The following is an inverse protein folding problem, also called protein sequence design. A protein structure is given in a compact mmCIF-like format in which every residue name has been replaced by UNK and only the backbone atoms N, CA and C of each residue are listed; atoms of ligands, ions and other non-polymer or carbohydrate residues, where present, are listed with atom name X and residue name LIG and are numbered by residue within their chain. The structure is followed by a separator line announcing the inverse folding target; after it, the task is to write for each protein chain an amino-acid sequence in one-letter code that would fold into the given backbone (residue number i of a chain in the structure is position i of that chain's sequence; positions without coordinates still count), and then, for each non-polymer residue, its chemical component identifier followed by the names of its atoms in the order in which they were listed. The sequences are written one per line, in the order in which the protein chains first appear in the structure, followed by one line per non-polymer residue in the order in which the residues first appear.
data_IF_117182445924
#
_entry.id   IF_117182445924
#
_cell.length_a   1.000
_cell.length_b   1.000
_cell.length_c   1.000
_cell.angle_alpha   90.00
_cell.angle_beta   90.00
_cell.angle_gamma   90.00
#
_symmetry.space_group_name_H-M   'P 1'
#
loop_
_entity.id
_entity.type
_entity.pdbx_description
1 polymer ?
#
# COMPACT_ATOMS: atom_id res chain seq x y z
N UNK A 1 0.75 -3.72 36.83
CA UNK A 1 -0.02 -2.57 35.70
C UNK A 1 0.99 -3.49 34.49
N UNK A 2 -0.19 -3.39 33.11
CA UNK A 2 0.22 -4.10 32.28
C UNK A 2 1.15 -2.90 31.32
N UNK A 3 2.18 -2.93 30.48
CA UNK A 3 2.71 -2.24 29.61
C UNK A 3 2.32 -2.87 27.80
N UNK A 4 1.48 -2.00 26.91
CA UNK A 4 1.09 -2.44 25.85
C UNK A 4 2.26 -1.98 24.86
N UNK A 5 2.92 -2.68 24.10
CA UNK A 5 3.82 -2.50 23.35
C UNK A 5 3.52 -2.80 22.01
N UNK A 6 3.48 -2.07 20.63
CA UNK A 6 3.54 -2.03 19.37
C UNK A 6 4.83 -3.40 18.79
N UNK A 7 4.77 -4.47 18.34
CA UNK A 7 5.57 -5.01 17.93
C UNK A 7 4.71 -5.60 16.82
N UNK A 8 5.59 -6.09 15.41
CA UNK A 8 5.21 -6.80 14.62
C UNK A 8 5.87 -8.44 14.96
N UNK A 9 4.71 -9.33 14.65
CA UNK A 9 5.32 -10.85 14.43
C UNK A 9 5.56 -11.36 13.68
N UNK A 10 6.84 -11.86 12.91
CA UNK A 10 7.42 -12.36 11.68
C UNK A 10 7.38 -14.07 12.11
N UNK A 11 6.87 -14.82 11.87
CA UNK A 11 7.14 -16.05 12.84
C UNK A 11 7.19 -16.22 13.67
N UNK A 12 7.91 -16.60 14.56
CA UNK A 12 7.92 -16.48 16.08
C UNK A 12 8.42 -15.67 16.53
N UNK A 13 8.82 -14.37 16.08
CA UNK A 13 9.51 -13.18 16.38
C UNK A 13 8.89 -12.27 16.14
N UNK A 14 8.97 -11.49 17.78
CA UNK A 14 8.50 -9.88 17.91
C UNK A 14 9.61 -8.84 17.07
N UNK A 15 9.46 -8.04 16.41
CA UNK A 15 10.12 -6.81 16.23
C UNK A 15 9.19 -5.89 16.53
N UNK A 16 10.29 -4.97 17.45
CA UNK A 16 9.42 -3.56 17.94
C UNK A 16 9.14 -2.54 17.07
N UNK A 17 8.42 -2.03 17.38
CA UNK A 17 8.13 -0.91 15.85
C UNK A 17 8.63 0.40 16.57
N UNK A 18 8.62 0.56 17.73
CA UNK A 18 8.74 2.09 18.81
C UNK A 18 9.91 1.66 19.32
N UNK A 19 9.31 1.57 21.28
CA UNK A 19 10.12 1.59 22.38
C UNK A 19 10.51 -0.26 22.61
N UNK A 20 11.50 -0.39 22.58
CA UNK A 20 11.55 -1.64 23.36
C UNK A 20 11.42 -1.43 25.13
N UNK A 21 11.26 -2.62 25.02
CA UNK A 21 10.65 -2.48 27.08
C UNK A 21 11.93 -2.90 27.37
N UNK A 22 12.09 -1.57 28.46
CA UNK A 22 13.99 -1.52 29.34
C UNK A 22 14.15 -2.96 29.68
N UNK A 23 13.22 -3.98 30.03
CA UNK A 23 13.54 -5.31 31.20
C UNK A 23 14.10 -6.34 29.65
N UNK A 24 13.43 -5.85 28.31
CA UNK A 24 14.18 -6.74 27.15
C UNK A 24 15.36 -6.47 27.20
N UNK A 25 15.54 -4.91 27.37
CA UNK A 25 17.05 -4.71 26.87
C UNK A 25 17.91 -4.89 27.97
N UNK A 26 17.64 -5.14 29.14
CA UNK A 26 18.50 -5.62 29.94
C UNK A 26 18.70 -7.37 29.78
N UNK A 27 18.19 -7.73 28.81
CA UNK A 27 18.36 -9.04 27.97
C UNK A 27 17.92 -10.56 29.45
N UNK A 28 16.46 -9.64 30.35
CA UNK A 28 16.03 -10.84 31.20
C UNK A 28 14.75 -11.24 30.56
N UNK A 29 14.56 -12.57 30.38
CA UNK A 29 13.44 -13.10 29.82
C UNK A 29 11.76 -12.83 30.52
N UNK A 30 11.23 -12.23 29.58
CA UNK A 30 9.77 -12.16 30.02
C UNK A 30 9.06 -12.38 29.97
N UNK A 31 8.17 -12.40 30.50
CA UNK A 31 6.47 -13.49 30.21
C UNK A 31 5.69 -12.44 29.39
N UNK A 32 5.14 -12.64 28.08
CA UNK A 32 4.16 -11.80 27.64
C UNK A 32 3.21 -12.37 27.51
N UNK A 33 1.89 -11.53 27.32
CA UNK A 33 0.89 -11.54 26.20
C UNK A 33 0.42 -10.82 25.05
N UNK A 34 0.40 -11.73 24.07
CA UNK A 34 0.23 -11.25 22.72
C UNK A 34 -1.16 -11.31 22.46
N UNK A 35 -1.63 -10.42 21.64
CA UNK A 35 -2.72 -9.83 21.40
C UNK A 35 -2.35 -9.59 19.45
N UNK A 36 -2.90 -11.02 18.64
CA UNK A 36 -2.84 -10.98 17.47
C UNK A 36 -4.24 -9.61 17.01
N UNK A 37 -3.80 -8.77 15.92
CA UNK A 37 -5.01 -7.75 15.32
C UNK A 37 -5.25 -8.35 14.00
N UNK A 38 -6.37 -8.08 13.88
CA UNK A 38 -6.68 -8.58 12.30
C UNK A 38 -6.37 -7.63 11.07
N UNK A 39 -5.13 -6.97 11.38
CA UNK A 39 -4.85 -5.26 10.98
C UNK A 39 -4.16 -6.09 9.57
N UNK A 40 -4.10 -5.93 8.18
CA UNK A 40 -3.37 -6.28 7.49
C UNK A 40 -1.73 -5.23 7.49
N UNK A 41 -0.69 -6.02 7.99
CA UNK A 41 0.55 -5.24 7.73
C UNK A 41 1.01 -4.87 6.57
N UNK A 42 0.39 -3.77 5.81
CA UNK A 42 0.92 -3.28 4.95
C UNK A 42 2.35 -2.73 4.29
N UNK A 43 3.18 -3.82 4.16
CA UNK A 43 4.64 -3.50 3.78
C UNK A 43 5.03 -2.09 3.04
N UNK A 44 5.77 -1.43 3.82
CA UNK A 44 6.03 0.29 3.15
C UNK A 44 6.77 0.02 1.95
N UNK A 45 7.22 -0.81 1.08
CA UNK A 45 7.01 -0.97 0.16
C UNK A 45 5.77 -0.71 -0.98
N UNK A 46 4.38 -1.35 -0.35
CA UNK A 46 3.05 -1.09 -1.38
C UNK A 46 2.95 0.08 -1.19
N UNK A 47 2.92 0.90 0.32
CA UNK A 47 2.67 2.63 0.74
C UNK A 47 3.87 3.25 -0.60
N UNK A 48 4.50 2.94 -0.63
CA UNK A 48 5.46 3.58 -1.75
C UNK A 48 5.00 3.87 -2.98
N UNK A 49 4.91 2.56 -3.86
CA UNK A 49 3.90 2.39 -4.74
C UNK A 49 2.73 2.83 -4.95
N UNK A 50 2.13 2.68 -4.03
CA UNK A 50 0.97 3.80 -4.35
C UNK A 50 0.93 5.47 -3.85
N UNK A 51 1.95 5.82 -3.25
CA UNK A 51 2.75 7.17 -3.33
C UNK A 51 2.88 7.37 -4.65
N UNK A 52 3.88 7.12 -5.25
CA UNK A 52 4.49 7.02 -6.53
C UNK A 52 3.35 6.87 -7.78
N UNK A 53 2.05 6.01 -7.84
CA UNK A 53 1.41 6.31 -8.78
C UNK A 53 0.34 7.04 -8.33
N UNK A 54 0.20 7.76 -7.42
CA UNK A 54 -0.80 8.92 -7.37
C UNK A 54 0.36 10.04 -7.61
N UNK A 55 1.55 10.28 -7.14
CA UNK A 55 2.40 11.27 -8.24
C UNK A 55 2.20 11.48 -9.54
N UNK A 56 2.47 10.19 -10.35
CA UNK A 56 2.14 9.99 -11.48
C UNK A 56 0.63 10.55 -12.42
N UNK A 57 0.14 9.57 -11.35
CA UNK A 57 -1.66 10.49 -12.10
C UNK A 57 -2.04 11.93 -11.69
N UNK A 58 -1.17 12.59 -10.40
CA UNK A 58 -1.12 14.32 -10.73
C UNK A 58 -0.69 14.62 -11.30
N UNK A 59 0.66 14.45 -11.99
CA UNK A 59 1.25 15.15 -13.11
C UNK A 59 0.52 14.78 -14.80
N UNK A 60 0.18 13.76 -14.31
CA UNK A 60 -0.86 13.47 -15.76
C UNK A 60 -1.77 14.30 -15.46
N UNK A 61 -2.42 14.57 -14.80
CA UNK A 61 -3.98 15.55 -14.86
C UNK A 61 -3.43 17.29 -14.78
N UNK A 62 -2.25 17.58 -14.18
CA UNK A 62 -1.71 18.71 -14.62
C UNK A 62 -1.49 19.17 -16.08
N UNK A 63 -1.31 17.99 -17.08
CA UNK A 63 -0.98 18.33 -18.21
C UNK A 63 -2.40 18.90 -18.81
N UNK A 64 -2.50 20.10 -19.49
CA UNK A 64 -3.06 20.62 -20.36
C UNK A 64 -3.75 19.68 -21.18
N UNK A 65 -5.71 19.79 -21.16
CA UNK A 65 -6.35 18.60 -22.07
C UNK A 65 -5.66 19.13 -23.25
N UNK A 66 -5.23 17.44 -23.92
CA UNK A 66 -5.34 17.64 -24.97
C UNK A 66 -6.49 18.18 -25.95
N UNK A 67 -6.16 18.98 -26.19
CA UNK A 67 -7.44 20.13 -26.95
C UNK A 67 -8.15 19.08 -28.07
N UNK A 68 -8.57 18.21 -27.97
CA UNK A 68 -9.37 17.27 -28.45
C UNK A 68 -10.80 17.57 -28.58
N UNK A 69 -11.86 18.08 -29.50
CA UNK A 69 -12.56 18.78 -29.55
C UNK A 69 -14.00 17.97 -28.90
N UNK A 70 -14.34 16.26 -29.73
CA UNK A 70 -15.00 15.22 -29.62
C UNK A 70 -13.82 14.05 -28.84
N UNK A 71 -13.55 13.70 -27.55
CA UNK A 71 -12.58 12.88 -27.19
C UNK A 71 -13.95 11.27 -27.70
N UNK A 72 -14.86 11.40 -27.88
CA UNK A 72 -15.70 9.99 -28.13
C UNK A 72 -15.23 9.55 -29.67
N UNK A 73 -15.42 10.98 -30.49
CA UNK A 73 -15.04 10.73 -31.83
C UNK A 73 -13.65 10.66 -32.22
N UNK A 74 -12.66 11.39 -31.68
CA UNK A 74 -11.12 10.79 -31.35
C UNK A 74 -10.90 9.45 -31.21
N UNK A 75 -11.79 9.09 -29.84
CA UNK A 75 -11.20 7.65 -29.53
C UNK A 75 -11.58 6.46 -30.48
N UNK A 76 -13.09 6.57 -31.24
CA UNK A 76 -13.25 5.77 -32.57
C UNK A 76 -12.18 5.73 -33.17
N UNK A 77 -11.79 7.05 -33.62
CA UNK A 77 -10.91 7.08 -35.10
C UNK A 77 -9.74 6.40 -34.55
N UNK A 78 -9.05 6.50 -33.43
CA UNK A 78 -7.92 6.03 -32.86
C UNK A 78 -7.36 4.37 -32.36
N UNK A 79 -8.99 3.73 -32.18
CA UNK A 79 -9.48 2.71 -32.27
C UNK A 79 -9.38 2.27 -33.65
N UNK A 80 -8.97 2.64 -34.65
CA UNK A 80 -8.75 1.34 -35.71
C UNK A 80 -9.25 -0.10 -35.73
N UNK A 81 -10.43 -0.38 -36.26
CA UNK A 81 -11.16 -1.65 -36.10
C UNK A 81 -10.37 -2.35 -35.22
N UNK A 82 -10.37 -2.59 -34.01
CA UNK A 82 -9.87 -4.28 -33.34
C UNK A 82 -11.38 -4.89 -32.94
N UNK A 83 -11.50 -5.98 -33.76
CA UNK A 83 -12.40 -6.69 -33.64
C UNK A 83 -12.50 -7.02 -32.35
N UNK A 84 -13.57 -6.79 -31.69
CA UNK A 84 -14.12 -7.23 -30.67
C UNK A 84 -14.40 -8.95 -30.17
N UNK A 85 -13.68 -9.41 -29.73
CA UNK A 85 -13.53 -10.83 -29.26
C UNK A 85 -14.92 -11.12 -29.31
N UNK A 86 -15.46 -12.07 -29.97
CA UNK A 86 -16.75 -12.77 -30.02
C UNK A 86 -17.58 -12.63 -28.89
N UNK A 87 -18.71 -11.66 -28.89
CA UNK A 87 -20.04 -11.84 -27.82
C UNK A 87 -20.67 -13.07 -28.28
N UNK A 88 -20.40 -14.14 -27.85
CA UNK A 88 -22.05 -14.84 -28.28
C UNK A 88 -22.97 -14.55 -27.30
#
# INVERSE_FOLDING_TARGET
MLMTYKAILRGNRLEWRENVPKKIAEQEPVAVYITVLDEEVVPEEKKVQGQKMAAALDALGQLASLGIADPTAWEKEQRQDRELPQRN
#
